data_IF_527153569845
#
_entry.id   IF_527153569845
#
_cell.length_a   1.000
_cell.length_b   1.000
_cell.length_c   1.000
_cell.angle_alpha   90.00
_cell.angle_beta   90.00
_cell.angle_gamma   90.00
#
_symmetry.space_group_name_H-M   'P 1'
#
loop_
_entity.id
_entity.type
_entity.pdbx_description
1 polymer ?
#
# COMPACT_ATOMS: atom_id res chain seq x y z
N UNK A 1 19.61 3.21 32.02
CA UNK A 1 18.43 2.22 31.61
C UNK A 1 17.40 3.37 30.89
N UNK A 2 17.28 3.40 29.66
CA UNK A 2 15.91 4.09 29.85
C UNK A 2 14.36 3.12 29.90
N UNK A 3 14.00 3.40 30.60
CA UNK A 3 12.54 2.76 30.52
C UNK A 3 11.60 3.01 30.18
N UNK A 4 11.39 2.40 28.34
CA UNK A 4 10.51 2.92 27.32
C UNK A 4 9.21 2.59 28.11
N UNK A 5 8.53 3.90 27.91
CA UNK A 5 7.09 3.85 28.26
C UNK A 5 6.27 2.49 27.53
N UNK A 6 4.97 2.71 28.18
CA UNK A 6 4.52 1.06 27.85
C UNK A 6 3.89 1.39 26.43
N UNK A 7 3.67 2.61 25.80
CA UNK A 7 3.01 3.18 24.42
C UNK A 7 4.00 2.86 23.70
N UNK A 8 5.16 3.05 24.06
CA UNK A 8 6.22 3.28 22.91
C UNK A 8 6.67 1.41 22.98
N UNK A 9 6.67 0.62 23.82
CA UNK A 9 6.92 -0.73 23.65
C UNK A 9 6.09 -1.13 22.72
N UNK A 10 4.47 -1.39 22.77
CA UNK A 10 3.78 -1.46 22.15
C UNK A 10 3.42 -1.11 20.87
N UNK A 11 3.72 0.23 20.42
CA UNK A 11 4.17 0.83 19.19
C UNK A 11 5.22 0.06 18.41
N UNK A 12 6.63 -0.29 18.81
CA UNK A 12 7.59 -0.89 18.76
C UNK A 12 7.33 -2.16 18.03
N UNK A 13 6.21 -3.36 19.03
CA UNK A 13 5.93 -4.65 18.57
C UNK A 13 5.04 -4.87 17.72
N UNK A 14 3.86 -3.83 17.56
CA UNK A 14 3.13 -4.12 16.21
C UNK A 14 3.73 -3.75 15.00
N UNK A 15 4.47 -2.50 15.15
CA UNK A 15 5.51 -2.07 13.42
C UNK A 15 6.54 -3.58 13.22
N UNK A 16 7.32 -3.93 14.82
CA UNK A 16 8.02 -5.30 14.70
C UNK A 16 7.20 -6.08 13.64
N UNK A 17 6.02 -6.25 14.38
CA UNK A 17 5.05 -7.64 13.65
C UNK A 17 4.53 -7.06 12.25
N UNK A 18 4.54 -5.94 12.22
CA UNK A 18 3.73 -5.56 10.71
C UNK A 18 5.14 -5.91 9.86
N UNK A 19 6.38 -5.42 10.12
CA UNK A 19 7.78 -5.93 9.36
C UNK A 19 8.20 -7.40 9.51
N UNK A 20 8.32 -8.39 10.30
CA UNK A 20 8.02 -9.91 10.16
C UNK A 20 6.99 -10.42 9.21
N UNK A 21 5.61 -10.15 9.40
CA UNK A 21 4.51 -10.40 8.36
C UNK A 21 4.74 -10.35 6.76
N UNK A 22 5.28 -8.66 6.73
CA UNK A 22 5.72 -8.31 5.33
C UNK A 22 7.03 -9.05 4.72
N UNK A 23 7.83 -9.43 5.75
CA UNK A 23 9.25 -10.01 5.06
C UNK A 23 8.27 -11.89 4.62
N UNK A 24 7.12 -12.08 5.89
CA UNK A 24 7.05 -13.67 5.19
C UNK A 24 6.24 -13.53 3.94
N UNK A 25 5.45 -12.01 3.92
CA UNK A 25 4.89 -12.20 2.49
C UNK A 25 5.46 -12.24 0.93
N UNK A 26 6.82 -11.01 1.37
CA UNK A 26 7.69 -11.17 0.48
C UNK A 26 7.60 -12.22 -0.12
N UNK A 27 8.64 -13.81 1.50
CA UNK A 27 9.67 -14.47 0.78
C UNK A 27 8.49 -15.54 0.55
N UNK A 28 6.38 -15.34 0.59
CA UNK A 28 6.27 -16.97 0.31
C UNK A 28 5.02 -16.93 -1.15
N UNK A 29 4.80 -15.07 -1.47
CA UNK A 29 3.70 -14.85 -2.24
C UNK A 29 4.39 -13.96 -3.71
N UNK A 30 4.91 -13.30 -2.51
CA UNK A 30 5.90 -12.07 -3.63
C UNK A 30 6.99 -12.77 -5.08
N UNK A 31 7.75 -13.39 -4.11
CA UNK A 31 9.12 -13.61 -4.78
C UNK A 31 8.73 -14.87 -5.97
N UNK A 32 7.48 -15.83 -5.55
CA UNK A 32 6.89 -16.33 -6.53
C UNK A 32 6.29 -16.13 -7.56
N UNK A 33 5.81 -14.65 -7.56
CA UNK A 33 5.27 -13.77 -8.38
C UNK A 33 6.40 -12.95 -9.31
N UNK A 34 7.49 -12.78 -8.50
CA UNK A 34 8.39 -12.07 -9.46
C UNK A 34 9.49 -13.23 -10.33
N UNK A 35 9.45 -14.82 -9.77
CA UNK A 35 9.86 -15.36 -10.42
C UNK A 35 9.28 -16.15 -11.59
N UNK A 36 8.06 -15.77 -11.33
CA UNK A 36 6.60 -16.49 -12.36
C UNK A 36 7.12 -15.07 -13.45
N UNK A 37 6.61 -13.94 -13.32
CA UNK A 37 7.83 -12.74 -14.46
C UNK A 37 9.02 -13.22 -14.86
N UNK A 38 9.97 -13.51 -14.29
CA UNK A 38 11.10 -13.97 -15.10
C UNK A 38 10.78 -15.22 -15.99
N UNK A 39 10.34 -16.31 -14.99
CA UNK A 39 10.38 -17.82 -16.17
C UNK A 39 9.28 -17.07 -17.14
N UNK A 40 8.34 -16.68 -17.28
CA UNK A 40 7.05 -16.32 -18.48
C UNK A 40 7.36 -15.18 -19.23
N UNK A 41 8.63 -14.64 -19.00
CA UNK A 41 9.40 -13.23 -19.48
C UNK A 41 8.35 -12.20 -19.62
N UNK A 42 7.55 -11.92 -18.58
CA UNK A 42 6.27 -11.11 -18.60
C UNK A 42 6.94 -9.95 -17.77
N UNK A 43 7.72 -9.35 -18.41
CA UNK A 43 8.53 -8.18 -18.03
C UNK A 43 7.71 -6.85 -18.69
N UNK A 44 6.29 -6.35 -18.68
CA UNK A 44 5.41 -5.42 -18.78
C UNK A 44 5.59 -4.49 -18.06
N UNK A 45 5.36 -3.26 -18.18
CA UNK A 45 5.69 -1.64 -17.14
C UNK A 45 4.30 -2.20 -16.24
N UNK A 46 3.54 -2.57 -16.49
CA UNK A 46 2.04 -3.24 -15.47
C UNK A 46 2.81 -4.32 -14.37
N UNK A 47 3.46 -4.83 -15.33
CA UNK A 47 3.53 -6.03 -14.08
C UNK A 47 4.90 -5.41 -13.34
N UNK A 48 5.67 -5.00 -13.36
CA UNK A 48 7.21 -4.25 -12.89
C UNK A 48 6.86 -3.02 -11.86
N UNK A 49 5.76 -2.20 -12.28
CA UNK A 49 4.86 -1.12 -11.59
C UNK A 49 4.55 -2.53 -10.10
N UNK A 50 3.47 -2.95 -10.69
CA UNK A 50 3.18 -3.45 -9.56
C UNK A 50 3.80 -4.24 -8.07
N UNK A 51 4.94 -5.44 -9.27
CA UNK A 51 6.19 -5.04 -8.40
C UNK A 51 6.43 -4.81 -7.40
N UNK A 52 6.78 -3.40 -7.88
CA UNK A 52 7.10 -2.39 -6.34
C UNK A 52 6.22 -2.07 -5.98
N UNK A 53 5.09 -1.70 -6.62
CA UNK A 53 3.90 -1.21 -5.39
C UNK A 53 3.57 -2.71 -4.04
N UNK A 54 3.79 -3.40 -4.54
CA UNK A 54 3.60 -4.61 -2.98
C UNK A 54 4.58 -4.57 -2.63
N UNK A 55 6.34 -4.42 -2.51
CA UNK A 55 6.38 -4.35 -1.39
C UNK A 55 6.17 -3.00 -0.55
N UNK A 56 5.10 -1.96 -0.59
CA UNK A 56 4.86 -1.20 0.37
C UNK A 56 4.49 -2.45 1.51
N UNK A 57 4.28 -3.23 1.94
CA UNK A 57 3.60 -4.10 2.90
C UNK A 57 5.18 -4.12 3.41
N UNK A 58 6.09 -4.11 3.26
CA UNK A 58 7.94 -4.57 4.12
C UNK A 58 7.88 -2.74 3.83
N UNK A 59 8.23 -2.29 3.09
CA UNK A 59 8.28 -0.45 3.05
C UNK A 59 7.90 0.10 4.12
N UNK A 60 6.81 0.38 3.78
CA UNK A 60 5.80 1.33 4.77
C UNK A 60 5.77 1.30 6.54
N UNK A 61 5.61 -0.03 6.57
CA UNK A 61 6.39 -0.33 8.09
C UNK A 61 7.56 -0.07 8.83
N UNK A 62 8.61 -0.87 8.00
CA UNK A 62 10.57 -0.01 8.00
C UNK A 62 10.36 1.33 7.98
N UNK A 63 9.86 2.10 6.67
CA UNK A 63 9.96 3.28 6.93
C UNK A 63 9.55 4.11 8.51
N UNK A 64 8.39 3.81 8.96
CA UNK A 64 7.70 4.42 10.22
C UNK A 64 8.73 3.67 11.57
N UNK A 65 9.28 1.98 11.38
CA UNK A 65 10.06 1.59 12.52
C UNK A 65 11.23 2.33 12.65
N UNK A 66 11.90 2.67 11.52
CA UNK A 66 13.26 3.60 11.92
C UNK A 66 13.33 4.80 12.74
N UNK A 67 13.85 4.75 13.54
CA UNK A 67 14.30 6.35 14.14
C UNK A 67 14.80 7.10 13.47
N UNK A 68 14.85 8.44 13.31
CA UNK A 68 15.64 9.25 12.91
C UNK A 68 16.77 9.32 12.21
N UNK A 69 17.25 8.99 11.11
CA UNK A 69 18.78 9.11 10.94
C UNK A 69 19.28 10.34 11.34
N UNK A 70 20.44 10.92 11.21
CA UNK A 70 21.21 12.58 11.14
C UNK A 70 21.19 12.61 10.25
N UNK A 71 20.83 12.21 9.29
CA UNK A 71 21.54 12.66 7.54
C UNK A 71 20.00 12.96 6.64
N UNK A 72 19.39 12.52 6.79
CA UNK A 72 17.48 12.46 5.82
C UNK A 72 16.98 12.70 7.00
N UNK A 73 16.06 14.11 6.64
CA UNK A 73 14.86 14.24 7.66
C UNK A 73 13.64 13.07 7.37
N UNK A 74 13.73 12.21 8.19
CA UNK A 74 12.62 11.17 8.10
C UNK A 74 11.08 11.63 6.94
N UNK A 75 10.70 12.54 7.65
CA UNK A 75 9.55 12.80 7.17
C UNK A 75 9.70 13.11 5.95
N UNK A 76 10.58 13.39 5.00
CA UNK A 76 10.83 13.82 3.90
C UNK A 76 10.88 12.19 3.29
N UNK A 77 11.10 11.29 3.54
CA UNK A 77 11.48 9.96 3.44
C UNK A 77 10.39 9.68 2.95
N UNK A 78 9.36 9.43 4.36
CA UNK A 78 7.94 9.09 4.33
C UNK A 78 7.25 9.48 3.52
N UNK A 79 7.54 10.99 3.27
CA UNK A 79 6.82 11.68 2.33
C UNK A 79 6.99 10.93 0.47
N UNK A 80 8.36 10.89 0.27
CA UNK A 80 8.65 10.29 -1.01
C UNK A 80 7.73 8.90 -1.17
N UNK A 81 8.12 7.93 -0.09
CA UNK A 81 7.56 6.63 -0.13
C UNK A 81 6.04 6.48 0.02
N UNK A 82 5.61 7.87 -0.09
CA UNK A 82 3.99 7.79 -0.08
C UNK A 82 3.85 8.20 -1.24
N UNK A 83 4.49 9.13 -1.85
CA UNK A 83 4.45 9.71 -3.27
C UNK A 83 4.44 8.58 -4.37
N UNK A 84 5.86 8.19 -3.93
CA UNK A 84 6.23 7.02 -4.99
C UNK A 84 5.20 5.68 -4.99
N UNK A 85 4.45 5.50 -3.76
CA UNK A 85 3.27 4.27 -4.01
C UNK A 85 1.92 4.98 -4.50
N UNK A 86 1.81 6.25 -3.86
CA UNK A 86 0.77 6.45 -5.12
C UNK A 86 0.58 6.61 -6.42
N UNK A 87 1.89 7.12 -6.66
CA UNK A 87 2.41 6.82 -8.50
C UNK A 87 2.18 5.61 -8.56
N UNK A 88 2.34 4.95 -8.20
CA UNK A 88 2.63 3.11 -8.06
C UNK A 88 1.40 2.98 -8.47
N UNK A 89 0.11 2.56 -7.64
CA UNK A 89 -1.47 2.52 -7.63
C UNK A 89 -1.18 3.02 -8.68
N UNK A 90 -1.39 4.29 -9.22
CA UNK A 90 -1.86 5.23 -10.16
C UNK A 90 -1.32 4.60 -11.71
N UNK A 91 -0.55 3.96 -11.56
CA UNK A 91 0.40 3.60 -12.89
C UNK A 91 0.17 1.99 -13.24
N UNK A 92 -0.16 1.16 -11.76
CA UNK A 92 -1.16 0.07 -12.37
C UNK A 92 -2.38 0.57 -12.49
N UNK A 93 -3.02 1.35 -13.04
CA UNK A 93 -4.60 1.11 -13.47
C UNK A 93 -4.28 1.99 -15.02
N UNK A 94 -3.24 2.03 -15.85
CA UNK A 94 -2.85 2.98 -17.02
C UNK A 94 -3.24 1.32 -18.05
N UNK A 95 -3.55 0.48 -17.80
CA UNK A 95 -3.78 -0.49 -18.47
C UNK A 95 -5.25 -0.02 -18.84
N UNK A 96 -6.19 0.42 -18.16
CA UNK A 96 -7.56 0.75 -18.14
C UNK A 96 -7.61 1.95 -18.85
N UNK A 97 -7.35 2.88 -19.45
CA UNK A 97 -6.91 3.79 -20.71
C UNK A 97 -6.45 2.95 -22.13
N UNK A 98 -5.24 2.24 -22.02
CA UNK A 98 -5.22 0.84 -23.12
C UNK A 98 -6.60 0.58 -23.80
N UNK A 99 -6.86 -0.48 -22.76
CA UNK A 99 -8.20 -0.71 -22.69
C UNK A 99 -9.11 0.08 -23.62
N UNK A 100 -9.17 1.24 -23.50
CA UNK A 100 -10.67 2.02 -24.04
C UNK A 100 -10.20 2.59 -25.12
N UNK A 101 -8.74 2.53 -25.11
CA UNK A 101 -8.67 2.37 -27.06
C UNK A 101 -9.03 1.77 -28.02
N UNK A 102 -9.49 0.43 -27.32
CA UNK A 102 -9.67 -0.88 -28.12
C UNK A 102 -11.04 -0.69 -27.96
N UNK A 103 -12.11 -0.60 -26.87
CA UNK A 103 -12.95 -1.12 -26.90
C UNK A 103 -13.85 0.22 -26.01
N UNK A 104 -14.89 0.11 -26.10
CA UNK A 104 -15.91 1.49 -25.61
C UNK A 104 -16.29 1.69 -24.44
N UNK A 105 -16.48 2.58 -23.01
CA UNK A 105 -16.77 2.60 -22.19
C UNK A 105 -17.81 1.65 -21.51
N UNK A 106 -18.44 1.73 -22.16
CA UNK A 106 -19.62 0.47 -21.71
C UNK A 106 -19.42 -1.13 -21.60
N UNK A 107 -18.17 -1.39 -22.36
CA UNK A 107 -17.05 -2.45 -22.07
C UNK A 107 -16.43 -2.64 -20.61
N UNK A 108 -16.06 -1.32 -20.17
CA UNK A 108 -15.71 -1.74 -18.71
C UNK A 108 -16.14 -2.30 -17.60
N UNK A 109 -18.04 -2.32 -17.60
CA UNK A 109 -18.63 -3.22 -17.18
C UNK A 109 -18.61 -4.63 -17.43
N UNK A 110 -18.38 -5.14 -18.15
CA UNK A 110 -18.32 -6.35 -18.78
C UNK A 110 -16.53 -6.80 -18.44
N UNK A 111 -16.63 -7.87 -17.25
CA UNK A 111 -15.87 -8.05 -16.30
C UNK A 111 -15.22 -9.30 -17.31
N UNK A 112 -15.97 -10.09 -18.07
CA UNK A 112 -15.25 -11.20 -18.66
C UNK A 112 -14.31 -10.81 -19.44
N UNK A 113 -14.73 -9.43 -20.56
CA UNK A 113 -13.53 -9.00 -21.39
C UNK A 113 -12.80 -8.49 -21.23
N UNK A 114 -12.87 -7.46 -19.80
CA UNK A 114 -12.18 -7.20 -19.43
C UNK A 114 -10.68 -8.13 -18.61
N UNK A 115 -11.04 -9.04 -18.20
CA UNK A 115 -10.27 -9.84 -17.68
C UNK A 115 -9.66 -10.67 -18.80
N UNK A 116 -10.09 -11.52 -20.26
CA UNK A 116 -9.47 -11.43 -21.03
C UNK A 116 -8.29 -10.79 -21.97
N UNK A 117 -8.87 -9.35 -22.00
CA UNK A 117 -7.97 -8.07 -22.37
C UNK A 117 -6.70 -8.80 -21.53
N UNK A 118 -7.39 -8.51 -20.03
CA UNK A 118 -6.07 -8.28 -19.19
C UNK A 118 -4.71 -9.90 -19.57
N UNK A 119 -5.89 -10.96 -19.41
CA UNK A 119 -4.95 -12.22 -19.55
C UNK A 119 -3.91 -12.38 -21.41
N UNK A 120 -4.38 -11.43 -21.74
CA UNK A 120 -3.61 -11.56 -23.13
C UNK A 120 -2.29 -9.99 -22.85
N UNK A 121 -2.77 -9.26 -22.53
CA UNK A 121 -1.96 -8.33 -22.25
C UNK A 121 -0.95 -8.12 -21.05
N UNK A 122 -1.20 -8.92 -19.77
CA UNK A 122 -0.57 -9.14 -19.20
C UNK A 122 -0.10 -10.19 -18.57
N UNK A 123 -0.24 -11.39 -19.15
CA UNK A 123 0.18 -12.43 -19.22
C UNK A 123 -1.16 -13.21 -18.19
N UNK A 124 -1.85 -14.72 -18.30
CA UNK A 124 -3.05 -15.15 -17.15
C UNK A 124 -2.50 -15.17 -15.94
N UNK A 125 -1.39 -15.49 -15.59
CA UNK A 125 -0.49 -15.78 -14.43
C UNK A 125 -0.08 -14.60 -13.74
N UNK A 126 0.15 -13.29 -14.16
CA UNK A 126 0.09 -11.78 -13.88
C UNK A 126 -1.42 -11.42 -13.33
N UNK A 127 -2.23 -11.71 -14.72
CA UNK A 127 -3.64 -11.07 -14.50
C UNK A 127 -4.27 -11.43 -12.88
N UNK A 128 -4.43 -13.37 -12.69
CA UNK A 128 -5.02 -13.66 -11.39
C UNK A 128 -3.70 -13.46 -10.04
N UNK A 129 -2.64 -12.53 -10.17
CA UNK A 129 -1.98 -12.32 -8.99
C UNK A 129 -2.20 -11.01 -9.11
N UNK A 130 -2.59 -10.17 -9.93
CA UNK A 130 -2.59 -8.95 -9.59
C UNK A 130 -4.58 -8.10 -9.60
N UNK A 131 -4.95 -9.43 -9.58
CA UNK A 131 -6.65 -9.38 -9.44
C UNK A 131 -7.63 -8.42 -8.71
N UNK A 132 -6.99 -7.43 -7.63
CA UNK A 132 -7.68 -6.55 -6.92
C UNK A 132 -7.59 -4.87 -7.51
N UNK A 133 -6.04 -5.01 -8.23
CA UNK A 133 -6.52 -3.50 -8.93
C UNK A 133 -6.74 -2.88 -10.27
N UNK A 134 -7.18 -4.17 -10.95
CA UNK A 134 -6.91 -4.16 -12.37
C UNK A 134 -8.66 -4.83 -13.62
N UNK A 135 -8.77 -5.83 -12.77
CA UNK A 135 -9.79 -6.80 -13.46
C UNK A 135 -11.13 -6.29 -13.56
N UNK A 136 -11.71 -5.36 -12.59
CA UNK A 136 -12.86 -4.32 -12.83
C UNK A 136 -13.35 -3.46 -12.64
N UNK A 137 -14.09 -2.65 -12.97
CA UNK A 137 -14.52 -1.10 -12.96
C UNK A 137 -14.26 -0.67 -11.18
N UNK A 138 -14.89 -1.48 -10.32
CA UNK A 138 -14.72 -1.38 -8.63
C UNK A 138 -12.96 -1.63 -9.15
N UNK A 139 -12.52 -2.42 -9.52
CA UNK A 139 -11.01 -2.38 -9.17
C UNK A 139 -10.08 -1.27 -9.67
N UNK A 140 -10.78 -0.43 -10.65
CA UNK A 140 -9.91 0.44 -10.96
C UNK A 140 -10.24 1.39 -10.15
N UNK A 141 -11.32 1.99 -9.68
CA UNK A 141 -11.87 2.88 -9.10
C UNK A 141 -11.24 2.74 -7.61
N UNK A 142 -11.27 1.74 -6.88
CA UNK A 142 -10.68 1.52 -5.18
C UNK A 142 -8.84 1.50 -5.93
N UNK A 143 -8.66 1.51 -6.70
CA UNK A 143 -7.01 1.86 -6.93
C UNK A 143 -6.91 3.03 -7.54
N UNK A 144 -7.68 3.59 -8.01
CA UNK A 144 -7.69 5.04 -7.61
C UNK A 144 -7.53 5.62 -6.43
N UNK A 145 -8.63 5.36 -6.05
CA UNK A 145 -8.90 5.82 -4.48
C UNK A 145 -7.55 5.94 -3.50
N UNK A 146 -6.61 4.38 -3.66
CA UNK A 146 -6.02 4.34 -2.52
C UNK A 146 -5.02 5.38 -2.94
N UNK A 147 -4.61 5.27 -4.94
CA UNK A 147 -3.60 6.38 -5.08
C UNK A 147 -3.85 7.99 -4.55
N UNK A 148 -5.24 7.85 -4.58
CA UNK A 148 -5.49 9.47 -3.70
C UNK A 148 -4.80 9.55 -2.72
N UNK A 149 -5.92 8.73 -1.64
CA UNK A 149 -5.53 8.30 -0.22
C UNK A 149 -3.99 8.36 0.27
N UNK A 150 -2.84 7.72 -0.54
CA UNK A 150 -1.54 8.12 -0.41
C UNK A 150 -1.08 9.29 -0.58
N UNK A 151 -1.27 9.71 -1.70
CA UNK A 151 -0.89 11.66 -1.98
C UNK A 151 -1.70 12.31 -0.76
N UNK A 152 -2.55 12.36 -0.35
CA UNK A 152 -3.25 13.19 0.62
C UNK A 152 -2.23 12.64 2.00
N UNK A 153 -2.13 11.34 2.49
CA UNK A 153 -1.34 10.57 3.93
C UNK A 153 -0.12 11.64 3.59
N UNK A 154 0.70 11.41 2.41
CA UNK A 154 2.28 12.23 2.28
C UNK A 154 1.60 13.98 2.32
N UNK A 155 0.85 14.30 1.84
CA UNK A 155 0.30 15.98 2.33
C UNK A 155 0.22 16.36 3.63
N UNK A 156 -0.73 15.44 4.00
CA UNK A 156 -0.85 15.27 5.44
C UNK A 156 0.01 15.00 6.69
N UNK A 157 1.20 14.23 6.27
CA UNK A 157 2.11 13.42 7.27
C UNK A 157 3.11 14.68 7.73
N UNK A 158 2.87 14.93 8.86
CA UNK A 158 3.55 16.08 10.08
C UNK A 158 2.37 16.93 10.81
N UNK A 159 1.30 17.50 10.20
CA UNK A 159 0.51 18.26 10.67
C UNK A 159 -1.05 17.71 11.51
N UNK A 160 -1.35 16.49 10.75
CA UNK A 160 -2.47 15.63 10.93
C UNK A 160 -2.00 14.02 11.65
N UNK A 161 -1.80 13.77 12.62
CA UNK A 161 -1.12 12.42 12.94
C UNK A 161 -2.68 11.41 12.98
N UNK A 162 -3.91 11.95 13.35
CA UNK A 162 -4.87 11.28 13.77
C UNK A 162 -5.40 11.10 12.10
N UNK A 163 -5.52 12.17 11.29
CA UNK A 163 -6.12 12.08 10.30
C UNK A 163 -5.12 11.16 9.12
N UNK A 164 -3.66 11.23 9.07
CA UNK A 164 -2.91 9.94 8.78
C UNK A 164 -3.05 8.62 8.98
N UNK A 165 -3.52 8.26 10.27
CA UNK A 165 -3.88 7.29 10.95
C UNK A 165 -5.24 6.29 10.25
N UNK A 166 -6.48 7.28 10.13
CA UNK A 166 -7.79 6.99 9.48
C UNK A 166 -7.41 7.19 7.89
N UNK A 167 -6.47 7.49 7.52
CA UNK A 167 -6.26 7.05 6.02
C UNK A 167 -5.68 5.84 6.06
N UNK A 168 -4.90 5.82 6.45
CA UNK A 168 -4.24 4.35 6.28
C UNK A 168 -5.34 3.28 7.08
N UNK A 169 -6.31 3.66 7.83
CA UNK A 169 -7.51 2.63 7.98
C UNK A 169 -8.43 2.10 7.38
N UNK A 170 -8.76 3.53 6.45
CA UNK A 170 -9.28 2.85 5.26
C UNK A 170 -8.79 2.50 4.23
N UNK A 171 -7.59 2.75 3.50
CA UNK A 171 -6.82 2.21 2.94
C UNK A 171 -6.84 0.33 3.37
N UNK A 172 -6.95 0.19 4.45
CA UNK A 172 -6.69 -1.20 4.78
C UNK A 172 -8.03 -1.96 4.75
N UNK A 173 -9.08 -0.87 4.83
CA UNK A 173 -10.68 -1.41 5.36
C UNK A 173 -11.22 -1.87 3.40
N UNK A 174 -10.63 -0.96 2.50
CA UNK A 174 -10.98 -0.59 0.94
C UNK A 174 -9.85 -2.79 0.72
N UNK A 175 -8.82 -2.44 1.14
CA UNK A 175 -8.11 -3.76 0.65
C UNK A 175 -8.54 -5.34 1.05
N UNK A 176 -9.28 -4.59 2.68
CA UNK A 176 -9.56 -6.03 2.90
C UNK A 176 -10.91 -6.58 2.70
N UNK A 177 -12.46 -5.56 3.07
CA UNK A 177 -14.03 -5.83 2.26
C UNK A 177 -13.88 -5.87 1.03
N UNK A 178 -12.45 -5.38 0.09
CA UNK A 178 -13.25 -5.35 -1.20
C UNK A 178 -13.43 -6.74 -1.81
N UNK A 179 -12.18 -7.42 -1.69
CA UNK A 179 -12.53 -9.01 -2.46
C UNK A 179 -13.62 -9.37 -2.32
N UNK A 180 -14.58 -9.53 -0.93
CA UNK A 180 -16.22 -9.43 -0.55
C UNK A 180 -17.23 -8.83 -0.82
N UNK A 181 -16.85 -7.77 -1.52
CA UNK A 181 -17.58 -7.00 -2.14
C UNK A 181 -17.43 -7.71 -3.99
N UNK A 182 -16.59 -8.19 -4.37
CA UNK A 182 -16.58 -8.54 -5.90
C UNK A 182 -16.99 -10.07 -5.56
N UNK A 183 -16.33 -10.98 -4.61
CA UNK A 183 -17.51 -11.96 -4.31
C UNK A 183 -18.75 -12.17 -5.04
N UNK A 184 -19.68 -11.12 -4.12
CA UNK A 184 -20.80 -10.74 -4.12
C UNK A 184 -21.30 -9.94 -4.83
N UNK A 185 -20.56 -9.32 -5.85
CA UNK A 185 -21.01 -8.86 -7.29
C UNK A 185 -20.73 -9.94 -8.46
N UNK A 186 -19.54 -10.77 -8.66
CA UNK A 186 -19.70 -11.61 -9.74
C UNK A 186 -19.42 -12.96 -9.64
N UNK A 187 -19.98 -13.54 -8.48
CA UNK A 187 -19.71 -14.65 -8.01
C UNK A 187 -18.47 -15.79 -8.12
N UNK A 188 -17.39 -15.10 -8.39
CA UNK A 188 -16.36 -16.04 -8.45
C UNK A 188 -15.30 -16.50 -6.99
N UNK A 189 -15.94 -16.98 -6.59
CA UNK A 189 -15.43 -17.43 -5.08
C UNK A 189 -14.24 -18.29 -5.20
N UNK A 190 -13.79 -19.19 -6.17
CA UNK A 190 -12.27 -19.74 -5.70
C UNK A 190 -10.97 -18.96 -5.86
N UNK A 191 -11.46 -17.98 -7.33
CA UNK A 191 -10.22 -16.91 -7.41
C UNK A 191 -10.07 -15.79 -6.29
N UNK A 192 -11.13 -15.34 -5.50
CA UNK A 192 -11.05 -14.89 -4.59
C UNK A 192 -10.45 -15.28 -3.26
N UNK A 193 -10.81 -16.41 -2.92
CA UNK A 193 -10.16 -17.56 -1.88
C UNK A 193 -8.70 -17.85 -2.38
N UNK A 194 -8.38 -18.36 -3.26
CA UNK A 194 -6.82 -18.04 -3.78
C UNK A 194 -6.51 -16.90 -3.35
N UNK A 195 -7.08 -15.44 -3.84
CA UNK A 195 -6.22 -14.21 -3.39
C UNK A 195 -6.01 -14.23 -1.88
N UNK A 196 -7.28 -14.71 -1.08
CA UNK A 196 -6.93 -14.07 0.49
C UNK A 196 -5.91 -15.07 1.19
N UNK A 197 -5.78 -16.28 0.53
CA UNK A 197 -5.02 -17.14 0.99
C UNK A 197 -3.47 -17.01 0.54
N UNK A 198 -3.32 -16.27 -0.52
CA UNK A 198 -1.72 -15.63 -1.08
C UNK A 198 -1.39 -14.42 -0.57
N UNK A 199 -2.44 -14.02 0.03
CA UNK A 199 -2.26 -12.12 0.21
C UNK A 199 -2.37 -11.99 2.07
N UNK A 200 -2.52 -12.90 2.90
CA UNK A 200 -2.91 -12.85 4.49
C UNK A 200 -2.15 -12.41 4.72
N UNK A 201 -0.54 -12.70 5.02
CA UNK A 201 0.80 -11.98 5.23
C UNK A 201 0.90 -10.58 4.93
N UNK A 202 0.26 -10.34 4.29
CA UNK A 202 0.08 -8.62 3.37
C UNK A 202 -1.03 -8.08 4.23
N UNK A 203 -2.31 -8.61 4.60
CA UNK A 203 -3.27 -8.17 5.25
C UNK A 203 -2.76 -7.71 6.93
N UNK A 204 -2.51 -8.85 7.41
CA UNK A 204 -1.85 -8.82 9.14
C UNK A 204 -0.62 -7.90 8.79
N UNK A 205 0.36 -7.67 7.95
CA UNK A 205 1.53 -6.14 8.13
C UNK A 205 0.72 -5.35 8.06
N UNK A 206 -0.39 -4.87 7.21
CA UNK A 206 -0.83 -3.58 7.31
C UNK A 206 -2.21 -3.31 8.54
N UNK A 207 -2.74 -4.48 8.80
CA UNK A 207 -3.11 -4.35 10.12
C UNK A 207 -2.71 -4.11 11.21
N UNK A 208 -1.89 -4.63 11.48
CA UNK A 208 -0.47 -3.96 12.72
C UNK A 208 0.51 -3.20 12.31
N UNK A 209 0.61 -2.46 11.15
CA UNK A 209 0.68 -0.93 10.78
C UNK A 209 -0.03 -0.09 11.36
N UNK A 210 -1.13 -0.02 10.71
CA UNK A 210 -2.28 0.29 11.03
C UNK A 210 -2.72 0.67 12.54
N UNK A 211 -2.69 -0.06 13.18
CA UNK A 211 -2.97 0.07 14.71
C UNK A 211 -2.06 0.42 15.17
N UNK A 212 -0.59 0.48 15.24
CA UNK A 212 0.54 0.52 15.42
C UNK A 212 0.82 2.08 15.33
N UNK A 213 -0.09 2.65 13.77
CA UNK A 213 -0.14 4.29 13.75
C UNK A 213 -1.14 4.83 14.55
N UNK A 214 -1.90 4.03 14.82
CA UNK A 214 -3.16 4.63 15.99
C UNK A 214 -2.62 4.72 17.19
N UNK A 215 -1.75 3.83 17.91
CA UNK A 215 -1.25 3.57 18.85
C UNK A 215 -0.07 4.80 19.38
N UNK A 216 0.12 4.94 18.18
CA UNK A 216 0.79 6.71 17.72
C UNK A 216 0.40 7.84 18.03
N UNK A 217 -0.51 7.70 17.05
CA UNK A 217 -1.57 8.95 16.71
C UNK A 217 -2.44 9.47 18.17
N UNK A 218 -2.63 8.60 18.97
CA UNK A 218 -3.66 8.82 20.45
C UNK A 218 -2.55 9.18 21.72
N UNK A 219 -0.99 9.26 21.68
CA UNK A 219 0.10 9.52 22.72
C UNK A 219 0.62 10.96 22.48
N UNK A 220 0.54 11.29 23.88
CA UNK A 220 1.05 12.97 24.28
C UNK A 220 2.46 12.67 24.39
N UNK A 221 3.76 12.03 23.78
CA UNK A 221 4.73 11.96 24.88
C UNK A 221 6.23 12.06 23.76
N UNK A 222 6.75 12.67 24.20
CA UNK A 222 8.09 12.87 23.33
C UNK A 222 8.95 11.90 22.23
N UNK A 223 8.66 10.37 22.14
CA UNK A 223 8.75 9.55 21.65
C UNK A 223 7.80 9.61 20.53
N UNK A 224 6.88 10.26 20.15
CA UNK A 224 6.14 10.35 19.17
C UNK A 224 6.69 11.30 18.19
N UNK A 225 7.54 12.60 18.78
CA UNK A 225 7.90 13.53 17.55
C UNK A 225 8.96 12.94 16.87
N UNK A 226 9.69 11.51 16.83
CA UNK A 226 10.33 10.88 16.31
C UNK A 226 9.82 10.08 15.51
N UNK A 227 8.63 9.97 15.33
CA UNK A 227 7.92 8.96 14.43
C UNK A 227 7.04 10.40 13.66
N UNK A 228 6.37 11.48 13.65
CA UNK A 228 5.52 12.01 13.06
C UNK A 228 6.47 13.45 12.82
N UNK A 229 7.89 13.69 12.88
CA UNK A 229 8.82 14.63 12.53
C UNK A 229 8.41 15.96 13.47
N UNK A 230 7.90 16.14 14.31
CA UNK A 230 7.74 17.54 14.55
C UNK A 230 8.74 18.53 15.44
N UNK A 231 9.92 17.82 15.30
CA UNK A 231 11.22 18.70 16.29
C UNK A 231 11.65 19.33 15.06
N UNK A 232 11.07 19.19 14.20
CA UNK A 232 11.51 20.32 12.87
C UNK A 232 10.86 21.93 12.56
N UNK A 233 10.26 22.11 13.45
CA UNK A 233 10.03 23.57 13.68
C UNK A 233 11.08 24.65 14.71
N UNK A 234 12.41 23.85 14.51
CA UNK A 234 13.27 24.68 14.89
C UNK A 234 14.01 25.35 14.18
N UNK A 235 13.26 26.92 14.41
CA UNK A 235 14.25 27.76 13.60
C UNK A 235 14.48 27.90 11.98
N UNK A 236 13.12 28.16 11.30
CA UNK A 236 13.13 29.15 10.26
C UNK A 236 12.55 30.33 10.90
N UNK A 237 12.17 30.48 11.44
CA UNK A 237 11.03 31.79 11.77
C UNK A 237 12.28 32.57 12.46
N UNK A 238 12.80 33.80 11.81
CA UNK A 238 13.39 34.63 12.68
C UNK A 238 14.94 34.67 12.25
N UNK A 239 15.48 34.81 10.56
CA UNK A 239 16.38 35.67 10.38
C UNK A 239 16.07 36.66 9.51
N UNK A 240 15.24 37.57 10.02
CA UNK A 240 15.31 39.05 9.10
C UNK A 240 16.98 39.31 9.35
N UNK A 241 17.01 39.33 7.53
CA UNK A 241 18.00 40.68 6.68
C UNK A 241 17.37 41.07 5.54
#
# INVERSE_FOLDING_TARGET
>A
MIFLSNGRKRYLFLMGMSVVFGIIYVLTSHMDYIMNMIEYRAFTLTNFVYAVFRFECLLLPVIFFVRRNAFFPKILLEKVFLVAFSISALSGVMWAFEYLNYYTFRDLLDTEKMFLYQAITSNYIAANRLMWGTTSLAGVLLSLAISLMYFVAAIMMHRKRKTVAIIFSVIFLIRFISPMICIAVNGELEIYAEWFTNNTMWLLSALFMTIGLWSAAQTDSLWMESIWGEELQLDFEDDEY
#
